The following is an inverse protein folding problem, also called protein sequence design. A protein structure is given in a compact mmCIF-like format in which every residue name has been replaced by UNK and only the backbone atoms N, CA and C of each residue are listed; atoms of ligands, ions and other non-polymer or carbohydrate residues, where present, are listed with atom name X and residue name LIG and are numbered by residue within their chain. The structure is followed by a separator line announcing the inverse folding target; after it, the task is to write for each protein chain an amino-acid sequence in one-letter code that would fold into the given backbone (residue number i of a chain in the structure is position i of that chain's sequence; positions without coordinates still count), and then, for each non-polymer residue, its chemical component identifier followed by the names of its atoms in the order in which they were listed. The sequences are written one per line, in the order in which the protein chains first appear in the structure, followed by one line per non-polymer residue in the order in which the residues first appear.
data_IF_524746608161
#
_entry.id   IF_524746608161
#
_cell.length_a   1.000
_cell.length_b   1.000
_cell.length_c   1.000
_cell.angle_alpha   90.00
_cell.angle_beta   90.00
_cell.angle_gamma   90.00
#
_symmetry.space_group_name_H-M   'P 1'
#
loop_
_entity.id
_entity.type
_entity.pdbx_description
1 polymer ?
#
# COMPACT_ATOMS: atom_id res chain seq x y z
N UNK A 1 -12.49 -47.54 31.84
CA UNK A 1 -13.64 -47.44 30.82
C UNK A 1 -13.86 -48.41 29.79
N UNK A 2 -14.82 -48.66 29.88
CA UNK A 2 -15.75 -49.78 28.92
C UNK A 2 -15.23 -49.77 28.04
N UNK A 3 -15.25 -50.53 27.11
CA UNK A 3 -14.54 -50.35 24.87
C UNK A 3 -15.71 -49.27 24.54
N UNK A 4 -17.12 -49.67 25.20
CA UNK A 4 -18.11 -49.04 24.53
C UNK A 4 -18.14 -47.60 25.09
N UNK A 5 -17.67 -47.38 26.50
CA UNK A 5 -17.86 -46.01 26.88
C UNK A 5 -16.50 -45.21 25.77
N UNK A 6 -15.41 -45.46 25.49
CA UNK A 6 -14.41 -45.35 25.11
C UNK A 6 -15.03 -45.05 23.78
N UNK A 7 -15.56 -45.28 22.54
CA UNK A 7 -16.37 -45.58 21.40
C UNK A 7 -16.94 -44.46 21.87
N UNK A 8 -18.20 -44.77 22.69
CA UNK A 8 -19.45 -43.65 22.57
C UNK A 8 -18.43 -41.90 22.39
N UNK A 9 -17.45 -41.74 23.34
CA UNK A 9 -17.06 -40.37 23.51
C UNK A 9 -16.02 -40.18 22.07
N UNK A 10 -15.67 -40.73 21.43
CA UNK A 10 -15.14 -40.89 20.20
C UNK A 10 -16.05 -40.02 19.01
N UNK A 11 -17.09 -41.18 19.20
CA UNK A 11 -18.30 -40.53 18.49
C UNK A 11 -18.73 -39.16 18.17
N UNK A 12 -18.97 -38.74 19.94
CA UNK A 12 -19.98 -37.56 20.47
C UNK A 12 -18.27 -36.63 20.02
N UNK A 13 -17.13 -36.48 20.23
CA UNK A 13 -16.00 -35.48 19.94
C UNK A 13 -16.13 -35.53 18.52
N UNK A 14 -16.37 -36.07 17.81
CA UNK A 14 -16.48 -36.49 16.03
C UNK A 14 -17.37 -35.51 15.56
N UNK A 15 -18.98 -35.75 16.14
CA UNK A 15 -19.52 -34.90 16.02
C UNK A 15 -19.91 -33.69 16.16
N UNK A 16 -19.34 -32.91 17.66
CA UNK A 16 -18.80 -32.11 18.11
C UNK A 16 -17.89 -31.38 17.32
N UNK A 17 -16.69 -31.90 16.80
CA UNK A 17 -15.93 -30.70 16.40
C UNK A 17 -16.23 -30.91 15.39
N UNK A 18 -16.85 -31.25 14.26
CA UNK A 18 -17.72 -30.87 12.84
C UNK A 18 -18.77 -29.66 13.13
N UNK A 19 -19.69 -29.91 14.15
CA UNK A 19 -20.33 -29.09 14.70
C UNK A 19 -19.90 -27.61 14.95
N UNK A 20 -18.57 -27.43 15.22
CA UNK A 20 -17.82 -26.35 15.75
C UNK A 20 -17.30 -25.69 14.67
N UNK A 21 -17.16 -26.65 14.07
CA UNK A 21 -16.24 -25.59 12.31
C UNK A 21 -17.15 -24.93 11.67
N UNK A 22 -18.73 -25.67 11.83
CA UNK A 22 -19.47 -24.90 11.27
C UNK A 22 -19.84 -23.77 11.96
N UNK A 23 -20.20 -23.38 13.06
CA UNK A 23 -20.59 -22.79 14.18
C UNK A 23 -19.28 -21.67 13.86
N UNK A 24 -18.11 -21.88 14.51
CA UNK A 24 -17.45 -21.15 13.84
C UNK A 24 -17.04 -20.08 12.72
N UNK A 25 -17.56 -20.68 11.80
CA UNK A 25 -18.18 -20.13 10.46
C UNK A 25 -18.60 -19.25 9.95
N UNK A 26 -19.90 -19.38 11.26
CA UNK A 26 -21.19 -18.78 10.77
C UNK A 26 -21.04 -17.93 11.77
N UNK A 27 -20.62 -17.91 13.07
CA UNK A 27 -20.75 -16.76 13.96
C UNK A 27 -19.28 -16.06 14.22
N UNK A 28 -18.40 -16.79 13.91
CA UNK A 28 -16.99 -15.99 14.53
C UNK A 28 -16.72 -15.40 12.60
N UNK A 29 -16.58 -15.95 11.25
CA UNK A 29 -15.65 -15.71 10.47
C UNK A 29 -16.31 -14.95 9.61
N UNK A 30 -17.38 -14.81 9.45
CA UNK A 30 -18.27 -14.08 8.51
C UNK A 30 -17.51 -13.22 7.77
N UNK A 31 -16.97 -13.73 6.56
CA UNK A 31 -15.94 -12.80 5.60
C UNK A 31 -16.43 -11.36 5.34
N UNK A 32 -17.72 -11.04 5.69
CA UNK A 32 -17.60 -9.35 5.46
C UNK A 32 -16.86 -8.30 6.56
N UNK A 33 -16.89 -9.29 7.55
CA UNK A 33 -16.31 -8.94 8.73
C UNK A 33 -14.66 -8.54 8.61
N UNK A 34 -14.21 -8.98 7.60
CA UNK A 34 -12.59 -9.24 7.21
C UNK A 34 -11.89 -8.14 6.58
N UNK A 35 -13.23 -7.67 5.97
CA UNK A 35 -12.69 -6.08 5.02
C UNK A 35 -12.44 -4.81 5.44
N UNK A 36 -11.17 -4.36 5.66
CA UNK A 36 -10.99 -3.01 6.25
C UNK A 36 -11.13 -2.01 5.43
N UNK A 37 -11.17 -0.35 5.35
CA UNK A 37 -11.15 0.45 4.33
C UNK A 37 -9.94 0.88 4.48
N UNK A 38 -9.47 0.67 3.67
CA UNK A 38 -7.96 1.51 3.26
C UNK A 38 -7.50 2.43 1.99
N UNK A 39 -6.72 3.31 2.09
CA UNK A 39 -6.56 4.39 1.71
C UNK A 39 -6.14 3.62 0.06
N UNK A 40 -6.42 3.79 -1.05
CA UNK A 40 -6.25 3.64 -2.42
C UNK A 40 -5.23 4.43 -3.05
N UNK A 41 -3.69 4.47 -3.13
CA UNK A 41 -2.91 5.27 -3.45
C UNK A 41 -2.98 5.01 -5.31
N UNK A 42 -2.77 6.37 -5.55
CA UNK A 42 -2.93 5.98 -6.87
C UNK A 42 -1.72 5.08 -8.13
N UNK A 43 -1.79 4.63 -8.60
CA UNK A 43 -0.77 3.48 -9.50
C UNK A 43 0.32 4.74 -9.95
N UNK A 44 1.57 4.57 -9.73
CA UNK A 44 2.73 4.94 -10.77
C UNK A 44 2.57 4.51 -12.06
N UNK A 45 2.36 5.98 -12.62
CA UNK A 45 2.18 5.82 -13.97
C UNK A 45 3.66 6.11 -14.79
N UNK A 46 4.21 4.88 -15.70
CA UNK A 46 5.45 5.60 -16.70
C UNK A 46 5.00 6.28 -17.96
N UNK A 47 3.50 7.05 -17.65
CA UNK A 47 3.37 7.69 -18.78
C UNK A 47 3.60 8.99 -18.60
N UNK A 48 4.51 9.74 -19.45
CA UNK A 48 5.15 10.89 -19.39
C UNK A 48 4.70 11.69 -20.41
N UNK A 49 3.92 12.57 -20.49
CA UNK A 49 3.47 14.03 -21.41
C UNK A 49 4.84 14.68 -22.26
N UNK A 50 5.12 14.72 -23.52
CA UNK A 50 6.14 15.02 -23.94
C UNK A 50 5.80 16.83 -23.64
N UNK A 51 6.81 17.76 -23.53
CA UNK A 51 6.77 19.12 -23.53
C UNK A 51 6.34 19.59 -24.37
N UNK A 52 5.78 20.47 -24.46
CA UNK A 52 5.37 21.41 -25.60
C UNK A 52 6.59 22.08 -26.53
N UNK A 53 6.06 21.61 -27.77
CA UNK A 53 7.72 22.05 -28.94
C UNK A 53 7.88 23.35 -28.86
N UNK A 54 6.47 24.41 -28.70
CA UNK A 54 6.34 25.52 -28.89
C UNK A 54 7.42 26.30 -27.87
N UNK A 55 7.77 25.55 -27.02
CA UNK A 55 8.54 26.09 -25.73
C UNK A 55 9.87 25.07 -26.05
N UNK A 56 10.17 24.22 -25.89
CA UNK A 56 11.20 23.00 -25.95
C UNK A 56 11.24 22.68 -27.13
N UNK A 57 11.87 23.65 -27.65
CA UNK A 57 12.92 23.46 -29.52
C UNK A 57 14.09 23.77 -29.60
N UNK A 58 15.19 23.38 -30.68
CA UNK A 58 16.49 23.91 -30.58
C UNK A 58 16.62 25.45 -31.29
N UNK A 59 15.04 26.45 -31.74
CA UNK A 59 15.50 27.33 -31.80
C UNK A 59 14.83 27.96 -30.55
N UNK A 60 14.67 27.87 -29.07
CA UNK A 60 14.08 28.32 -28.21
C UNK A 60 15.30 29.42 -27.07
N UNK A 61 14.47 30.67 -27.22
CA UNK A 61 15.59 31.62 -26.55
C UNK A 61 16.29 30.84 -25.05
N UNK A 62 17.37 30.87 -24.82
CA UNK A 62 18.07 30.14 -23.46
C UNK A 62 17.86 31.00 -22.54
N UNK A 63 16.75 31.33 -21.62
CA UNK A 63 17.09 32.65 -20.43
C UNK A 63 18.11 32.78 -19.66
N UNK A 64 18.68 31.31 -19.46
CA UNK A 64 19.79 31.17 -17.87
C UNK A 64 20.87 32.50 -18.13
N UNK A 65 20.82 33.44 -17.44
CA UNK A 65 21.57 34.45 -16.61
C UNK A 65 22.92 33.51 -16.39
N UNK A 66 24.33 33.14 -16.25
CA UNK A 66 24.95 33.58 -15.56
C UNK A 66 25.60 34.47 -14.46
N UNK A 67 24.90 34.06 -13.46
CA UNK A 67 24.85 35.35 -12.53
C UNK A 67 26.35 35.55 -11.50
N UNK A 68 27.25 35.93 -11.28
CA UNK A 68 28.56 36.08 -10.83
C UNK A 68 28.53 37.29 -10.03
N UNK A 69 28.03 36.64 -8.34
CA UNK A 69 28.63 37.30 -7.14
C UNK A 69 29.56 37.67 -6.67
N UNK A 70 29.82 39.10 -7.16
CA UNK A 70 31.30 39.12 -6.46
C UNK A 70 32.34 39.28 -7.34
N UNK A 71 32.18 40.83 -7.87
CA UNK A 71 33.58 41.59 -8.43
C UNK A 71 34.21 41.90 -6.83
N UNK A 72 35.12 41.33 -6.59
CA UNK A 72 35.68 41.93 -5.13
C UNK A 72 36.37 43.52 -5.15
N UNK A 73 34.98 44.30 -5.23
CA UNK A 73 36.05 45.66 -4.95
C UNK A 73 35.27 46.24 -3.75
N UNK A 74 34.89 45.56 -2.47
CA UNK A 74 35.23 45.73 -1.14
C UNK A 74 36.04 46.13 -0.38
N UNK A 75 36.90 47.52 -0.71
CA UNK A 75 37.79 47.87 -0.21
C UNK A 75 36.95 48.96 0.80
N UNK A 76 36.49 48.72 2.08
CA UNK A 76 36.47 49.38 2.88
C UNK A 76 36.83 48.50 4.29
N UNK A 77 37.93 49.11 4.74
CA UNK A 77 38.61 48.52 6.05
C UNK A 77 38.01 49.09 7.25
N UNK A 78 37.89 47.79 8.27
CA UNK A 78 37.51 47.73 9.76
C UNK A 78 38.72 48.31 10.32
#
# INVERSE_FOLDING_TARGET
MKQKDIALIIVISFISGILSFFLTNLLITNPENRQEEVEVVEPISSTFTEPDTRYFNAEAINPTQLIQIGNQDNQQPL
#
